data_IF_092289949481
#
_entry.id   IF_092289949481
#
_cell.length_a   1.000
_cell.length_b   1.000
_cell.length_c   1.000
_cell.angle_alpha   90.00
_cell.angle_beta   90.00
_cell.angle_gamma   90.00
#
_symmetry.space_group_name_H-M   'P 1'
#
loop_
_entity.id
_entity.type
_entity.pdbx_description
1 polymer ?
#
# COMPACT_ATOMS: atom_id res chain seq x y z
N UNK A 1 17.25 -7.65 40.99
CA UNK A 1 17.31 -6.29 39.68
C UNK A 1 16.83 -5.92 38.65
N UNK A 2 15.78 -5.10 38.84
CA UNK A 2 15.01 -4.22 37.83
C UNK A 2 16.07 -3.85 36.49
N UNK A 3 15.52 -3.72 35.70
CA UNK A 3 15.85 -2.74 34.25
C UNK A 3 15.13 -3.53 33.21
N UNK A 4 14.06 -3.80 32.65
CA UNK A 4 13.53 -3.82 31.30
C UNK A 4 13.63 -2.70 30.75
N UNK A 5 13.76 -2.95 29.69
CA UNK A 5 13.65 -2.40 28.34
C UNK A 5 13.36 -1.03 28.13
N UNK A 6 14.45 -0.78 27.15
CA UNK A 6 14.73 0.79 26.41
C UNK A 6 13.47 0.99 25.13
N UNK A 7 12.91 1.78 25.38
CA UNK A 7 11.65 3.35 24.70
C UNK A 7 12.95 2.99 23.00
N UNK A 8 12.50 3.30 22.32
CA UNK A 8 12.28 3.38 20.79
C UNK A 8 11.43 3.32 20.19
N UNK A 9 10.95 5.02 19.78
CA UNK A 9 9.73 4.94 19.22
C UNK A 9 9.81 4.91 17.79
N UNK A 10 8.83 3.92 17.38
CA UNK A 10 8.79 3.61 15.73
C UNK A 10 8.42 4.68 14.68
N UNK A 11 8.99 5.10 14.41
CA UNK A 11 8.93 6.15 13.22
C UNK A 11 7.79 5.64 12.25
N UNK A 12 6.75 6.74 12.30
CA UNK A 12 5.17 6.72 11.37
C UNK A 12 6.30 6.18 9.82
N UNK A 13 6.59 5.53 9.51
CA UNK A 13 5.84 4.95 7.84
C UNK A 13 4.75 4.50 7.71
N UNK A 14 4.34 5.68 7.19
CA UNK A 14 2.74 5.38 6.39
C UNK A 14 3.02 5.19 5.41
N UNK A 15 3.74 4.37 4.41
CA UNK A 15 3.14 4.15 3.44
C UNK A 15 1.86 3.34 3.43
N UNK A 16 0.99 4.29 2.77
CA UNK A 16 -0.22 4.47 2.27
C UNK A 16 -0.47 2.99 2.24
N UNK A 17 -1.95 2.67 3.37
CA UNK A 17 -2.41 1.75 2.88
C UNK A 17 -2.78 1.16 1.59
N UNK A 18 -1.94 0.34 0.77
CA UNK A 18 -2.21 -0.07 -0.53
C UNK A 18 -3.73 -0.84 0.00
N UNK A 19 -4.80 -0.05 -0.45
CA UNK A 19 -5.80 -0.61 -0.76
C UNK A 19 -5.78 -0.97 -1.83
N UNK A 20 -5.31 -1.92 -2.16
CA UNK A 20 -4.97 -3.75 -3.05
C UNK A 20 -6.30 -3.96 -2.72
N UNK A 21 -7.70 -2.99 -3.00
CA UNK A 21 -8.60 -3.85 -3.14
C UNK A 21 -8.35 -4.23 -4.59
N UNK A 22 -7.82 -5.53 -4.66
CA UNK A 22 -7.14 -6.49 -5.66
C UNK A 22 -7.50 -6.12 -7.01
N UNK A 23 -7.39 -5.14 -7.11
CA UNK A 23 -7.71 -4.59 -8.87
C UNK A 23 -7.31 -5.76 -9.55
N UNK A 24 -8.77 -6.21 -9.97
CA UNK A 24 -8.34 -7.11 -11.08
C UNK A 24 -7.66 -6.48 -12.29
N UNK A 25 -7.04 -7.38 -12.66
CA UNK A 25 -5.82 -7.37 -14.41
C UNK A 25 -6.62 -6.94 -15.15
N UNK A 26 -8.35 -7.22 -15.58
CA UNK A 26 -9.31 -6.28 -16.08
C UNK A 26 -10.22 -5.28 -15.65
N UNK A 27 -10.21 -5.12 -14.33
CA UNK A 27 -10.95 -4.06 -13.72
C UNK A 27 -10.34 -2.47 -14.06
N UNK A 28 -11.48 -1.37 -14.50
CA UNK A 28 -10.79 -0.15 -14.53
C UNK A 28 -9.46 0.49 -13.97
N UNK A 29 -8.84 0.79 -14.31
CA UNK A 29 -7.64 1.74 -13.30
C UNK A 29 -7.99 2.76 -12.44
N UNK A 30 -7.09 2.26 -11.28
CA UNK A 30 -7.49 3.57 -10.41
C UNK A 30 -7.16 4.94 -10.61
N UNK A 31 -6.29 5.04 -11.54
CA UNK A 31 -5.41 6.25 -11.43
C UNK A 31 -6.31 7.13 -12.81
N UNK A 32 -7.66 6.47 -12.70
CA UNK A 32 -8.69 7.36 -13.78
C UNK A 32 -8.47 7.74 -15.37
N UNK A 33 -7.40 6.88 -15.99
CA UNK A 33 -6.78 6.67 -17.08
C UNK A 33 -8.00 6.66 -18.04
N UNK A 34 -9.21 5.53 -18.02
CA UNK A 34 -10.18 4.85 -18.50
C UNK A 34 -9.68 3.41 -18.88
N UNK A 35 -8.36 3.13 -18.91
CA UNK A 35 -8.27 2.10 -19.77
C UNK A 35 -7.96 0.71 -18.33
N UNK A 36 -8.12 -0.52 -18.60
CA UNK A 36 -8.04 -1.51 -17.92
C UNK A 36 -6.71 -1.75 -17.09
N UNK A 37 -6.73 -1.89 -15.85
CA UNK A 37 -5.39 -1.87 -14.75
C UNK A 37 -4.55 -2.80 -15.40
N UNK A 38 -4.33 -3.66 -16.26
CA UNK A 38 -3.47 -4.56 -16.94
C UNK A 38 -2.61 -4.20 -18.04
N UNK A 39 -3.51 -2.62 -18.97
CA UNK A 39 -2.87 -2.08 -19.58
C UNK A 39 -2.40 -0.32 -18.92
N UNK A 40 -2.74 0.03 -18.34
CA UNK A 40 -1.98 0.71 -17.56
C UNK A 40 -1.13 0.57 -16.07
N UNK A 41 -1.49 0.42 -14.81
CA UNK A 41 -0.67 -0.12 -13.91
C UNK A 41 -0.21 -1.40 -13.70
N UNK A 42 -1.21 -2.35 -14.38
CA UNK A 42 -0.74 -3.73 -13.69
C UNK A 42 0.36 -4.15 -14.73
N UNK A 43 1.69 -4.26 -15.06
CA UNK A 43 2.41 -4.30 -15.78
C UNK A 43 2.71 -5.83 -14.66
#
# INVERSE_FOLDING_TARGET
MTLNRGDEPATPTTPTQRTDSKVGRNDPCPCGSGKKYKKCHGS
#
